data_IF_077169668962
#
_entry.id   IF_077169668962
#
_cell.length_a   1.000
_cell.length_b   1.000
_cell.length_c   1.000
_cell.angle_alpha   90.00
_cell.angle_beta   90.00
_cell.angle_gamma   90.00
#
_symmetry.space_group_name_H-M   'P 1'
#
loop_
_entity.id
_entity.type
_entity.pdbx_description
1 polymer ?
#
# COMPACT_ATOMS: atom_id res chain seq x y z
N UNK A 1 34.32 30.71 -20.14
CA UNK A 1 33.65 30.18 -19.09
C UNK A 1 33.30 30.79 -18.04
N UNK A 2 32.92 31.86 -17.74
CA UNK A 2 32.49 32.39 -16.80
C UNK A 2 31.13 31.87 -15.64
N UNK A 3 31.91 31.36 -14.45
CA UNK A 3 30.85 31.01 -13.62
C UNK A 3 30.01 32.04 -12.69
N UNK A 4 29.24 32.61 -13.08
CA UNK A 4 27.90 32.26 -12.71
C UNK A 4 27.70 32.43 -11.17
N UNK A 5 27.94 33.12 -10.19
CA UNK A 5 28.24 33.32 -8.72
C UNK A 5 26.77 32.35 -8.54
N UNK A 6 27.32 31.38 -7.54
CA UNK A 6 25.96 30.75 -6.72
C UNK A 6 25.66 31.69 -5.77
N UNK A 7 25.07 32.72 -5.31
CA UNK A 7 24.60 33.61 -4.66
C UNK A 7 23.36 33.81 -5.65
N UNK A 8 23.73 34.47 -6.99
CA UNK A 8 22.73 34.62 -7.79
C UNK A 8 21.07 33.78 -7.94
N UNK A 9 21.71 32.26 -8.12
CA UNK A 9 20.47 31.24 -8.38
C UNK A 9 19.98 31.22 -6.74
N UNK A 10 20.81 31.36 -5.44
CA UNK A 10 20.00 31.24 -4.57
C UNK A 10 19.10 32.35 -3.94
N UNK A 11 19.37 33.75 -4.42
CA UNK A 11 18.42 34.76 -4.70
C UNK A 11 17.76 34.58 -5.52
N UNK A 12 17.55 33.76 -6.62
CA UNK A 12 16.38 33.64 -8.04
C UNK A 12 15.48 32.72 -7.05
N UNK A 13 15.62 31.82 -6.42
CA UNK A 13 15.76 30.22 -5.56
C UNK A 13 14.57 30.91 -4.45
N UNK A 14 14.94 32.04 -3.64
CA UNK A 14 14.06 32.60 -2.62
C UNK A 14 12.80 33.05 -2.92
N UNK A 15 12.84 33.64 -4.30
CA UNK A 15 12.13 34.70 -4.74
C UNK A 15 11.30 34.27 -5.69
N UNK A 16 11.04 32.29 -5.67
CA UNK A 16 9.94 31.80 -6.20
C UNK A 16 8.73 32.03 -6.14
N UNK A 17 7.43 32.30 -6.70
CA UNK A 17 5.96 32.09 -6.41
C UNK A 17 5.01 30.84 -6.87
N UNK A 18 4.62 30.39 -6.02
CA UNK A 18 3.91 29.49 -6.00
C UNK A 18 2.44 29.64 -5.25
N UNK A 19 1.72 29.26 -6.58
CA UNK A 19 0.21 29.46 -6.40
C UNK A 19 -0.69 28.02 -6.33
N UNK A 20 -1.11 27.96 -4.97
CA UNK A 20 -2.30 26.59 -5.31
C UNK A 20 -3.03 26.63 -5.94
N UNK A 21 -3.36 25.50 -6.43
CA UNK A 21 -5.12 25.76 -7.55
C UNK A 21 -6.50 25.59 -6.29
N UNK A 22 -7.20 26.60 -7.08
CA UNK A 22 -8.52 27.26 -6.09
C UNK A 22 -9.45 25.82 -6.18
N UNK A 23 -9.56 24.75 -6.55
CA UNK A 23 -10.53 23.91 -6.49
C UNK A 23 -10.48 23.11 -5.82
N UNK A 24 -9.02 22.57 -4.91
CA UNK A 24 -9.01 22.24 -3.75
C UNK A 24 -9.71 22.41 -2.20
N UNK A 25 -10.25 20.85 -2.06
CA UNK A 25 -10.83 21.07 -0.85
C UNK A 25 -9.75 20.64 0.02
N UNK A 26 -9.84 21.42 1.40
CA UNK A 26 -8.79 20.83 2.17
C UNK A 26 -9.41 20.49 3.81
N UNK A 27 -9.84 19.36 4.22
CA UNK A 27 -10.21 19.19 5.55
C UNK A 27 -9.72 18.74 6.51
N UNK A 28 -10.07 19.18 7.83
CA UNK A 28 -8.92 18.59 9.18
C UNK A 28 -9.27 17.13 9.50
N UNK A 29 -8.53 16.36 9.59
CA UNK A 29 -9.12 14.93 10.39
C UNK A 29 -8.04 14.52 11.51
N UNK A 30 -9.33 13.90 12.38
CA UNK A 30 -8.61 13.51 13.55
C UNK A 30 -8.21 11.83 13.53
N UNK A 31 -6.96 11.32 12.95
CA UNK A 31 -6.73 9.75 13.00
C UNK A 31 -6.09 9.70 14.56
N UNK A 32 -5.98 8.46 15.40
CA UNK A 32 -4.91 8.06 16.28
C UNK A 32 -4.77 9.29 17.31
N UNK A 33 -5.30 10.15 17.21
CA UNK A 33 -4.99 11.40 18.57
C UNK A 33 -3.75 12.59 17.76
N UNK A 34 -3.82 12.55 16.45
CA UNK A 34 -2.95 13.30 15.75
C UNK A 34 -4.20 14.13 14.93
N UNK A 35 -4.37 15.52 14.64
CA UNK A 35 -4.87 16.23 13.36
C UNK A 35 -4.13 16.00 12.29
N UNK A 36 -4.79 15.46 11.09
CA UNK A 36 -3.91 15.96 9.98
C UNK A 36 -4.86 16.65 8.55
N UNK A 37 -4.34 17.24 8.25
CA UNK A 37 -5.24 17.53 6.72
C UNK A 37 -5.65 17.13 5.23
N UNK A 38 -6.19 16.73 5.28
CA UNK A 38 -6.58 15.80 4.23
C UNK A 38 -7.22 17.09 2.48
N UNK A 39 -6.07 16.94 2.21
CA UNK A 39 -6.24 17.85 0.51
C UNK A 39 -6.99 16.89 -0.32
N UNK A 40 -8.27 17.24 -0.58
CA UNK A 40 -8.67 16.08 -1.82
C UNK A 40 -8.69 16.97 -3.19
N UNK A 41 -8.35 16.12 -4.52
CA UNK A 41 -8.67 16.80 -5.59
C UNK A 41 -9.65 16.19 -6.69
N UNK A 42 -10.23 17.51 -6.82
CA UNK A 42 -11.34 16.69 -7.24
C UNK A 42 -10.78 16.76 -9.39
N UNK A 43 -9.71 16.66 -9.71
CA UNK A 43 -9.78 16.63 -11.00
C UNK A 43 -8.98 14.83 -10.77
N UNK A 44 -7.73 14.92 -9.81
CA UNK A 44 -7.03 13.51 -10.00
C UNK A 44 -8.25 12.90 -9.07
N UNK A 45 -8.86 12.61 -8.52
CA UNK A 45 -9.16 11.71 -7.49
C UNK A 45 -8.53 11.01 -6.31
N UNK A 46 -7.16 12.24 -6.32
CA UNK A 46 -6.16 11.44 -5.10
C UNK A 46 -6.62 12.62 -4.03
N UNK A 47 -5.82 11.60 -2.58
CA UNK A 47 -5.87 12.42 -1.58
C UNK A 47 -4.92 12.81 -0.95
N UNK A 48 -4.52 13.60 -0.47
CA UNK A 48 -3.09 14.29 -0.01
C UNK A 48 -3.25 14.05 1.63
N UNK A 49 -2.40 13.79 2.65
CA UNK A 49 -2.30 13.73 3.63
C UNK A 49 -1.34 14.56 4.00
N UNK A 50 -1.45 15.74 4.38
CA UNK A 50 -0.51 16.61 5.08
C UNK A 50 -1.04 16.77 6.69
N UNK A 51 0.56 16.90 7.62
CA UNK A 51 0.29 17.34 8.91
C UNK A 51 0.41 19.07 9.04
N UNK A 52 0.29 18.82 10.04
CA UNK A 52 0.08 20.36 10.62
C UNK A 52 1.11 21.59 10.51
N UNK A 53 2.51 21.31 10.21
CA UNK A 53 3.82 21.78 9.05
C UNK A 53 3.27 22.02 8.32
N UNK A 54 2.95 20.72 7.17
CA UNK A 54 3.05 21.43 5.85
C UNK A 54 1.71 22.31 5.48
N UNK A 55 0.70 21.59 6.39
CA UNK A 55 -0.40 22.67 6.03
C UNK A 55 -0.60 24.28 6.12
N UNK A 56 0.27 24.36 7.28
CA UNK A 56 0.92 25.97 7.50
C UNK A 56 1.54 26.72 6.39
N UNK A 57 2.82 25.67 5.79
CA UNK A 57 3.21 26.12 4.66
C UNK A 57 2.29 26.76 3.37
N UNK A 58 1.20 25.64 3.10
CA UNK A 58 0.17 25.88 2.06
C UNK A 58 -0.83 27.64 1.92
N UNK A 59 -0.97 27.56 3.53
CA UNK A 59 -1.90 28.73 3.70
C UNK A 59 -0.56 30.25 2.63
N UNK A 60 0.92 30.11 2.79
CA UNK A 60 1.91 30.66 2.18
C UNK A 60 1.88 30.47 1.25
N UNK A 61 1.20 29.62 -0.01
CA UNK A 61 1.50 29.14 -1.12
C UNK A 61 0.15 29.57 -1.88
N UNK A 62 0.07 31.21 -1.69
CA UNK A 62 -1.10 31.88 -2.81
C UNK A 62 -0.41 32.68 -3.62
N UNK A 63 0.60 32.05 -4.03
CA UNK A 63 1.04 33.22 -5.37
C UNK A 63 1.53 34.40 -5.12
N UNK A 64 1.12 35.13 -3.77
CA UNK A 64 2.03 36.66 -3.48
C UNK A 64 3.13 36.61 -2.62
N UNK A 65 3.05 35.86 -1.80
CA UNK A 65 4.81 35.77 -0.70
C UNK A 65 5.52 34.53 -1.37
N UNK A 66 6.73 35.23 -1.34
CA UNK A 66 8.03 34.20 -1.41
C UNK A 66 8.34 33.06 -0.57
N UNK A 67 8.95 31.94 -1.05
CA UNK A 67 9.42 30.93 -0.12
C UNK A 67 10.56 31.41 0.80
N UNK A 68 10.91 32.85 0.81
CA UNK A 68 11.98 33.04 1.92
C UNK A 68 10.76 33.42 3.22
N UNK A 69 9.73 34.29 2.72
CA UNK A 69 8.32 34.78 3.53
C UNK A 69 8.01 33.38 4.61
N UNK A 70 7.69 32.03 3.79
CA UNK A 70 7.08 31.42 3.73
C UNK A 70 8.00 30.61 5.07
N UNK A 71 9.37 30.98 5.17
CA UNK A 71 10.48 30.00 5.62
C UNK A 71 10.22 30.57 6.62
N UNK A 72 10.42 32.18 7.12
CA UNK A 72 10.83 33.41 8.42
C UNK A 72 9.32 32.96 9.31
N UNK A 73 7.96 32.99 8.39
CA UNK A 73 6.96 32.47 9.19
C UNK A 73 6.79 31.24 10.12
N UNK A 74 7.62 29.89 9.17
CA UNK A 74 7.60 28.76 9.60
C UNK A 74 8.40 28.94 10.87
N UNK A 75 9.88 29.63 10.78
CA UNK A 75 10.64 29.69 12.24
C UNK A 75 9.62 30.56 13.13
N UNK A 76 9.39 30.89 12.90
CA UNK A 76 8.54 32.15 13.73
C UNK A 76 8.12 31.17 14.28
N UNK A 77 6.78 30.41 13.96
CA UNK A 77 5.35 29.99 14.75
C UNK A 77 6.21 28.60 15.45
N UNK A 78 7.31 27.89 14.86
CA UNK A 78 7.61 26.16 15.48
C UNK A 78 8.64 26.24 15.49
N UNK A 79 9.34 27.34 16.69
CA UNK A 79 10.36 27.20 17.73
C UNK A 79 10.34 26.05 17.98
N UNK A 80 11.58 25.30 18.65
CA UNK A 80 12.96 25.82 17.70
C UNK A 80 13.26 24.68 16.23
N UNK A 81 12.11 24.05 16.01
CA UNK A 81 12.14 23.53 14.82
C UNK A 81 12.56 24.81 13.59
N UNK A 82 13.52 24.11 12.48
CA UNK A 82 14.31 25.25 11.31
C UNK A 82 13.60 24.60 9.88
N UNK A 83 13.71 25.11 9.32
CA UNK A 83 13.15 24.49 8.07
C UNK A 83 14.20 24.96 6.72
N UNK A 84 14.52 24.58 6.22
CA UNK A 84 16.07 24.35 5.20
C UNK A 84 15.08 24.71 4.43
N UNK A 85 15.93 25.76 3.17
CA UNK A 85 15.42 26.19 2.26
C UNK A 85 14.69 25.17 0.81
N UNK A 86 15.73 23.94 1.01
CA UNK A 86 16.02 22.83 0.55
C UNK A 86 14.72 21.89 0.28
N UNK A 87 14.37 21.91 1.85
CA UNK A 87 13.05 20.99 2.07
C UNK A 87 12.18 22.04 1.61
N UNK A 88 11.50 23.05 1.48
CA UNK A 88 10.36 23.60 1.25
C UNK A 88 10.81 24.05 -0.23
N UNK A 89 12.21 23.76 -1.04
CA UNK A 89 11.96 23.83 -2.87
C UNK A 89 11.38 22.57 -2.97
N UNK A 90 11.68 21.34 -2.31
CA UNK A 90 11.41 19.92 -2.35
C UNK A 90 9.61 19.98 -2.00
N UNK A 91 9.35 20.66 -1.20
CA UNK A 91 7.79 20.53 -0.89
C UNK A 91 7.11 21.17 -1.97
N UNK A 92 7.61 22.24 -2.06
CA UNK A 92 6.87 22.93 -3.79
C UNK A 92 6.82 22.45 -4.97
N UNK A 93 8.45 21.41 -5.00
CA UNK A 93 8.16 20.44 -6.43
C UNK A 93 7.24 19.34 -6.34
N UNK A 94 7.18 18.85 -5.05
CA UNK A 94 6.30 17.93 -4.77
C UNK A 94 4.76 18.65 -5.11
N UNK A 95 4.25 19.45 -4.96
CA UNK A 95 2.99 20.23 -5.15
C UNK A 95 2.59 20.45 -6.24
N UNK A 96 3.68 20.90 -7.10
CA UNK A 96 3.76 21.32 -8.32
C UNK A 96 3.15 19.55 -9.45
N UNK A 97 4.57 18.59 -9.09
CA UNK A 97 4.55 17.39 -9.72
C UNK A 97 2.93 16.60 -9.19
N UNK A 98 2.43 17.18 -8.25
CA UNK A 98 1.39 16.63 -7.74
C UNK A 98 0.21 16.98 -8.83
N UNK A 99 0.91 18.38 -8.85
CA UNK A 99 -0.64 19.06 -10.00
C UNK A 99 -1.68 19.88 -9.08
N UNK A 100 -0.96 19.97 -7.50
CA UNK A 100 -1.29 20.37 -6.40
C UNK A 100 -1.64 22.14 -6.76
N UNK A 101 -0.39 22.51 -7.14
CA UNK A 101 0.17 23.78 -7.14
C UNK A 101 0.55 24.20 -8.84
N UNK A 102 0.87 25.49 -8.75
CA UNK A 102 0.80 26.17 -10.49
C UNK A 102 1.72 27.39 -10.14
N UNK A 103 3.06 27.33 -10.88
CA UNK A 103 3.60 28.37 -10.96
C UNK A 103 3.72 29.58 -11.97
N UNK A 104 3.37 30.35 -11.43
CA UNK A 104 3.40 32.15 -12.18
C UNK A 104 3.99 32.52 -13.27
N UNK A 105 5.05 32.02 -13.45
CA UNK A 105 5.77 31.46 -14.05
C UNK A 105 5.35 31.12 -16.45
N UNK A 106 5.16 31.80 -16.71
CA UNK A 106 3.63 31.68 -17.89
C UNK A 106 4.64 30.77 -19.36
N UNK A 107 5.43 29.96 -18.76
CA UNK A 107 6.08 29.25 -19.75
C UNK A 107 6.39 27.64 -19.60
N UNK A 108 5.50 26.96 -18.52
CA UNK A 108 5.56 25.91 -18.28
C UNK A 108 4.57 25.02 -18.59
N UNK A 109 3.84 25.68 -19.13
CA UNK A 109 2.32 24.65 -19.43
C UNK A 109 2.74 23.73 -20.58
N UNK A 110 3.69 23.70 -21.71
CA UNK A 110 3.88 22.42 -22.03
C UNK A 110 4.65 21.45 -21.81
N UNK A 111 5.16 21.43 -21.01
CA UNK A 111 6.14 20.72 -20.20
C UNK A 111 5.35 20.31 -19.05
N UNK A 112 4.44 20.48 -18.38
CA UNK A 112 3.29 19.39 -17.52
C UNK A 112 2.56 18.81 -18.61
N UNK A 113 1.89 19.26 -19.44
CA UNK A 113 1.34 18.57 -20.29
C UNK A 113 1.96 17.43 -21.09
N UNK A 114 2.69 17.36 -21.66
CA UNK A 114 3.47 16.14 -22.43
C UNK A 114 3.72 15.14 -21.34
N UNK A 115 4.11 15.67 -19.56
CA UNK A 115 4.48 15.06 -19.04
C UNK A 115 3.16 14.32 -18.42
N UNK A 116 1.90 14.94 -18.43
CA UNK A 116 0.77 14.40 -18.28
C UNK A 116 0.08 13.28 -18.98
N UNK A 117 0.42 13.49 -20.54
CA UNK A 117 -0.11 12.69 -21.63
C UNK A 117 1.08 11.50 -21.54
N UNK A 118 2.17 11.45 -21.22
CA UNK A 118 2.99 10.26 -20.64
C UNK A 118 2.65 9.62 -19.43
N UNK A 119 2.46 10.04 -18.67
CA UNK A 119 1.66 9.49 -17.07
C UNK A 119 0.39 8.18 -17.31
N UNK A 120 -0.14 9.67 -18.43
CA UNK A 120 -1.05 8.73 -18.56
C UNK A 120 -1.87 7.57 -19.42
N UNK A 121 -0.71 7.16 -20.11
CA UNK A 121 -0.15 5.85 -21.10
C UNK A 121 0.34 5.23 -20.24
N UNK A 122 1.17 5.45 -19.02
CA UNK A 122 1.63 4.52 -18.23
C UNK A 122 0.58 4.09 -17.40
N UNK A 123 -0.34 4.63 -16.97
CA UNK A 123 -1.13 4.61 -16.06
C UNK A 123 -2.24 3.77 -16.75
N UNK A 124 -2.80 3.62 -17.73
CA UNK A 124 -3.61 2.94 -18.61
C UNK A 124 -2.87 1.31 -19.29
N UNK A 125 -1.27 1.49 -19.22
CA UNK A 125 -0.52 0.16 -19.64
C UNK A 125 -0.56 -0.43 -18.43
N UNK A 126 -0.16 0.33 -16.91
CA UNK A 126 -0.30 -0.34 -15.89
C UNK A 126 -1.76 -0.80 -15.32
N UNK A 127 -2.71 -0.16 -15.52
CA UNK A 127 -3.80 -0.83 -15.56
C UNK A 127 -4.52 -2.24 -16.19
N UNK A 128 -4.13 -1.74 -17.44
CA UNK A 128 -3.85 -3.17 -18.60
C UNK A 128 -3.30 -4.31 -17.77
N UNK A 129 -2.54 -4.20 -17.67
CA UNK A 129 -1.12 -5.15 -16.36
C UNK A 129 -2.14 -5.62 -15.32
N UNK A 130 -2.26 -4.91 -14.83
CA UNK A 130 -3.22 -4.99 -13.19
C UNK A 130 -4.69 -5.43 -13.53
N UNK A 131 -4.88 -5.67 -14.77
CA UNK A 131 -5.97 -6.39 -15.05
C UNK A 131 -5.83 -7.88 -15.13
N UNK A 132 -5.09 -8.07 -15.22
CA UNK A 132 -3.85 -9.62 -14.85
C UNK A 132 -4.10 -9.73 -13.06
N UNK A 133 -4.34 -8.92 -12.19
CA UNK A 133 -4.27 -9.03 -10.71
C UNK A 133 -5.62 -8.15 -10.12
N UNK A 134 -6.56 -8.17 -10.55
CA UNK A 134 -7.51 -8.21 -10.72
C UNK A 134 -8.01 -9.30 -9.86
N UNK A 135 -8.10 -9.39 -8.26
CA UNK A 135 -8.63 -9.56 -7.25
C UNK A 135 -9.73 -9.17 -7.41
N UNK A 136 -10.83 -9.51 -8.18
CA UNK A 136 -12.21 -9.79 -7.82
C UNK A 136 -12.00 -10.45 -6.72
N UNK A 137 -13.07 -10.07 -5.87
CA UNK A 137 -13.48 -10.99 -4.94
C UNK A 137 -14.74 -10.94 -5.42
N UNK A 138 -15.07 -11.64 -6.28
CA UNK A 138 -16.21 -12.50 -6.91
C UNK A 138 -16.75 -13.59 -5.62
N UNK A 139 -15.83 -14.16 -4.80
CA UNK A 139 -16.28 -14.93 -3.86
C UNK A 139 -15.81 -14.46 -2.81
N UNK A 140 -16.63 -14.12 -1.65
CA UNK A 140 -16.42 -13.61 -0.11
C UNK A 140 -16.09 -15.22 0.63
N UNK A 141 -15.20 -15.57 1.20
CA UNK A 141 -15.00 -17.16 1.45
C UNK A 141 -15.62 -17.45 2.88
N UNK A 142 -15.68 -16.28 3.51
CA UNK A 142 -16.47 -15.96 4.67
C UNK A 142 -17.56 -16.45 4.61
N UNK A 143 -18.69 -16.35 3.52
CA UNK A 143 -19.70 -16.46 3.28
C UNK A 143 -20.23 -18.47 3.47
N UNK A 144 -19.56 -18.57 2.48
CA UNK A 144 -19.08 -20.22 2.63
C UNK A 144 -18.45 -20.63 3.59
N UNK A 145 -17.65 -20.29 4.33
CA UNK A 145 -17.50 -20.86 5.35
C UNK A 145 -18.20 -20.67 6.29
N UNK A 146 -18.97 -20.18 6.33
CA UNK A 146 -20.29 -19.48 7.50
C UNK A 146 -21.10 -20.32 6.99
N UNK A 147 -21.63 -20.73 6.37
CA UNK A 147 -22.33 -21.53 5.73
C UNK A 147 -22.61 -23.49 6.19
N UNK A 148 -21.04 -23.30 5.50
CA UNK A 148 -20.27 -24.93 6.18
C UNK A 148 -20.33 -25.07 7.56
N UNK A 149 -19.53 -24.50 8.40
CA UNK A 149 -19.79 -24.17 9.73
C UNK A 149 -20.86 -24.36 10.43
N UNK A 150 -21.94 -24.11 9.78
CA UNK A 150 -23.35 -24.10 10.54
C UNK A 150 -23.71 -25.89 10.46
N UNK A 151 -23.14 -26.41 9.00
CA UNK A 151 -23.78 -27.52 9.15
C UNK A 151 -22.30 -28.38 10.28
N UNK A 152 -21.34 -28.09 10.11
CA UNK A 152 -19.95 -29.13 10.73
C UNK A 152 -19.50 -28.07 11.88
N UNK A 153 -20.80 -27.46 12.67
CA UNK A 153 -20.04 -26.97 13.80
C UNK A 153 -20.51 -27.96 14.96
N UNK A 154 -21.05 -29.52 14.96
CA UNK A 154 -20.86 -30.19 15.58
C UNK A 154 -19.72 -31.23 15.53
N UNK A 155 -18.98 -30.78 15.31
CA UNK A 155 -17.22 -31.70 14.66
C UNK A 155 -16.85 -30.89 15.72
N UNK A 156 -16.55 -29.74 15.94
CA UNK A 156 -16.10 -28.91 16.76
C UNK A 156 -16.86 -29.14 18.58
N UNK A 157 -17.88 -29.85 18.44
CA UNK A 157 -18.19 -29.82 19.65
C UNK A 157 -17.27 -30.57 20.92
N UNK A 158 -17.62 -30.59 22.33
CA UNK A 158 -16.73 -31.30 23.06
C UNK A 158 -16.93 -32.89 23.04
N UNK A 159 -17.95 -33.34 22.95
CA UNK A 159 -18.41 -34.49 22.90
C UNK A 159 -17.97 -35.23 21.69
N UNK A 160 -17.94 -34.31 20.10
CA UNK A 160 -17.05 -34.92 19.21
C UNK A 160 -15.71 -35.01 19.62
N UNK A 161 -15.32 -34.00 20.19
CA UNK A 161 -14.04 -34.34 20.49
C UNK A 161 -13.21 -35.38 21.58
N UNK A 162 -14.30 -35.36 22.04
CA UNK A 162 -14.30 -36.97 23.06
C UNK A 162 -14.26 -38.34 22.07
N UNK A 163 -15.44 -38.36 21.43
CA UNK A 163 -15.59 -39.60 20.42
C UNK A 163 -14.51 -39.83 19.90
N UNK A 164 -13.85 -38.84 18.84
CA UNK A 164 -12.63 -38.90 17.99
C UNK A 164 -11.47 -39.33 19.01
N UNK A 165 -11.19 -38.59 20.47
CA UNK A 165 -10.17 -39.33 21.35
C UNK A 165 -10.47 -40.48 22.06
N UNK A 166 -11.24 -41.05 21.78
CA UNK A 166 -11.95 -42.46 21.94
C UNK A 166 -11.40 -43.44 21.17
N UNK A 167 -11.63 -42.92 19.58
CA UNK A 167 -11.51 -43.82 18.39
C UNK A 167 -9.91 -43.71 18.32
N UNK A 168 -9.68 -42.74 18.83
CA UNK A 168 -7.77 -42.30 18.46
C UNK A 168 -7.02 -43.11 19.32
N UNK A 169 -7.57 -43.01 20.63
CA UNK A 169 -6.85 -44.12 21.29
C UNK A 169 -7.65 -45.52 20.71
N UNK A 170 -8.13 -45.56 20.26
CA UNK A 170 -8.80 -47.46 20.13
C UNK A 170 -7.69 -47.80 18.91
N UNK A 171 -7.46 -46.55 18.08
CA UNK A 171 -6.38 -47.17 17.01
C UNK A 171 -5.51 -47.40 17.69
N UNK A 172 -4.70 -46.45 18.23
CA UNK A 172 -3.05 -46.50 18.71
C UNK A 172 -3.05 -48.01 19.60
N UNK A 173 -4.00 -48.83 20.26
CA UNK A 173 -4.27 -49.59 21.02
C UNK A 173 -4.42 -51.25 19.68
N UNK A 174 -5.07 -50.57 18.95
CA UNK A 174 -4.97 -51.44 17.88
C UNK A 174 -3.68 -51.69 17.26
N UNK A 175 -2.82 -50.56 17.13
CA UNK A 175 -1.68 -50.61 16.31
C UNK A 175 -0.55 -51.51 17.36
N UNK A 176 -0.45 -50.72 18.35
CA UNK A 176 0.13 -51.14 19.82
C UNK A 176 0.46 -52.88 19.99
N UNK A 177 -1.19 -53.63 19.91
CA UNK A 177 -1.28 -55.12 20.27
C UNK A 177 -1.43 -55.97 19.20
N UNK A 178 -1.61 -55.21 17.85
CA UNK A 178 -1.07 -55.75 16.02
C UNK A 178 0.08 -55.58 15.99
N UNK A 179 1.16 -54.96 16.28
CA UNK A 179 2.57 -54.46 16.45
C UNK A 179 3.22 -55.28 15.40
N UNK A 180 3.56 -56.57 15.40
CA UNK A 180 4.13 -57.45 14.97
C UNK A 180 3.44 -58.02 13.85
N UNK A 181 1.85 -57.84 13.62
CA UNK A 181 1.34 -57.60 12.18
C UNK A 181 1.29 -56.75 11.63
N UNK A 182 1.21 -55.72 11.87
CA UNK A 182 1.67 -54.63 11.30
C UNK A 182 2.68 -54.31 10.85
N UNK A 183 3.82 -54.63 11.17
CA UNK A 183 5.56 -54.79 11.00
C UNK A 183 5.41 -55.77 10.00
N UNK A 184 5.17 -57.16 10.02
CA UNK A 184 4.98 -57.62 8.83
C UNK A 184 3.96 -57.58 7.38
N UNK A 185 2.94 -56.87 7.95
CA UNK A 185 2.52 -56.21 6.72
C UNK A 185 2.61 -54.79 6.52
N UNK A 186 3.36 -54.11 6.70
CA UNK A 186 4.17 -52.68 6.04
C UNK A 186 4.95 -53.47 4.93
N UNK A 187 4.63 -53.71 3.62
CA UNK A 187 5.41 -54.29 2.61
C UNK A 187 6.60 -53.42 2.06
N UNK A 188 7.79 -53.21 2.00
CA UNK A 188 8.79 -52.32 1.76
C UNK A 188 8.18 -50.92 1.39
N UNK A 189 7.85 -49.97 2.48
CA UNK A 189 7.61 -48.86 1.92
C UNK A 189 8.65 -48.10 0.73
N UNK A 190 10.39 -48.11 0.81
CA UNK A 190 11.03 -48.32 -0.24
C UNK A 190 10.32 -48.12 -1.49
N UNK A 191 9.17 -49.39 -1.86
CA UNK A 191 8.66 -49.58 -2.90
C UNK A 191 7.70 -48.74 -3.35
N UNK A 192 6.77 -48.52 -2.34
CA UNK A 192 5.39 -47.78 -2.90
C UNK A 192 6.13 -46.49 -2.71
N UNK A 193 6.70 -45.55 -2.08
CA UNK A 193 6.64 -44.15 -2.03
C UNK A 193 7.62 -43.65 -3.31
N UNK A 194 8.90 -45.08 -3.71
CA UNK A 194 9.62 -44.59 -4.75
C UNK A 194 9.05 -45.49 -6.13
N UNK A 195 7.67 -46.10 -5.97
CA UNK A 195 7.29 -46.34 -7.09
C UNK A 195 7.00 -45.08 -7.97
N UNK A 196 7.35 -45.35 -9.72
CA UNK A 196 6.86 -44.24 -10.27
C UNK A 196 5.28 -44.21 -10.89
N UNK A 197 4.77 -44.82 -10.04
CA UNK A 197 3.09 -44.86 -9.90
C UNK A 197 3.13 -44.17 -9.32
N UNK A 198 3.03 -44.49 -8.20
CA UNK A 198 2.46 -43.34 -6.49
C UNK A 198 3.58 -42.03 -6.89
N UNK A 199 4.73 -41.51 -7.17
CA UNK A 199 4.90 -40.14 -7.96
C UNK A 199 4.37 -39.23 -8.41
N UNK A 200 4.04 -39.82 -9.66
CA UNK A 200 2.74 -39.15 -10.62
C UNK A 200 1.08 -39.31 -9.60
N UNK A 201 0.56 -40.46 -8.78
CA UNK A 201 -0.53 -39.24 -8.10
C UNK A 201 -0.50 -38.47 -7.15
N UNK A 202 1.15 -38.77 -6.70
CA UNK A 202 1.61 -37.23 -5.52
C UNK A 202 1.20 -36.19 -6.38
N UNK A 203 2.28 -36.49 -7.01
CA UNK A 203 2.61 -35.02 -8.81
C UNK A 203 1.12 -34.39 -8.79
N UNK A 204 -0.05 -35.05 -9.32
CA UNK A 204 -1.46 -35.10 -9.82
C UNK A 204 -1.99 -34.07 -8.60
N UNK A 205 -2.08 -34.70 -7.24
CA UNK A 205 -2.84 -34.77 -6.14
C UNK A 205 -2.18 -32.95 -5.71
N UNK A 206 -1.00 -32.89 -6.13
CA UNK A 206 -0.37 -31.44 -5.53
C UNK A 206 -0.59 -30.58 -6.55
N UNK A 207 -1.00 -30.73 -7.63
CA UNK A 207 -1.16 -29.42 -8.94
C UNK A 207 -2.64 -29.75 -8.89
N UNK A 208 -3.60 -30.33 -8.06
CA UNK A 208 -4.92 -30.37 -7.82
C UNK A 208 -5.17 -29.32 -6.81
N UNK A 209 -3.88 -29.29 -6.15
CA UNK A 209 -4.52 -28.92 -4.40
C UNK A 209 -3.97 -26.94 -4.23
N UNK A 210 -3.22 -27.16 -5.52
CA UNK A 210 -2.42 -25.47 -5.56
C UNK A 210 -2.84 -24.61 -6.62
#
# INVERSE_FOLDING_TARGET
MSSEPVSSDLERRKQIKIRLRKDLSIEAQLYEGRTFFVVKDPVSLRYYRLKEHEHFLLDFMDGKRTLQDAQKAYEDRFRPDRLRLEDLEAFAQQLLTAGLAQNEAPKSGKQLYDRHVKKRRTELFQTFTNILYIKVPVFDPDYLLKHMLKYFSWIFSLGWFLISLVIMSAAVLLVASHFDTFRNKLPNYYEFFFSFKTLIYLWMALGIVK
#
